data_IF_787768473902
#
_entry.id   IF_787768473902
#
_cell.length_a   1.000
_cell.length_b   1.000
_cell.length_c   1.000
_cell.angle_alpha   90.00
_cell.angle_beta   90.00
_cell.angle_gamma   90.00
#
_symmetry.space_group_name_H-M   'P 1'
#
loop_
_entity.id
_entity.type
_entity.pdbx_description
1 polymer ?
#
# COMPACT_ATOMS: atom_id res chain seq x y z
N UNK A 1 -40.86 -13.27 -2.12
CA UNK A 1 -40.17 -12.18 -1.55
C UNK A 1 -39.28 -12.42 -0.48
N UNK A 2 -38.72 -13.70 0.16
CA UNK A 2 -38.09 -13.67 1.42
C UNK A 2 -36.40 -13.85 0.41
N UNK A 3 -36.36 -14.84 -0.37
CA UNK A 3 -35.04 -14.72 -1.07
C UNK A 3 -33.91 -13.09 -1.70
N UNK A 4 -34.63 -12.40 -1.91
CA UNK A 4 -34.59 -11.37 -2.36
C UNK A 4 -33.68 -10.56 -1.13
N UNK A 5 -34.90 -10.37 -0.10
CA UNK A 5 -34.75 -9.69 1.33
C UNK A 5 -33.05 -10.65 2.11
N UNK A 6 -32.94 -11.85 2.00
CA UNK A 6 -31.84 -12.29 2.40
C UNK A 6 -30.89 -12.51 1.55
N UNK A 7 -30.54 -12.07 0.29
CA UNK A 7 -29.53 -11.54 -0.77
C UNK A 7 -28.86 -10.54 -0.02
N UNK A 8 -30.03 -9.07 -0.04
CA UNK A 8 -29.66 -8.04 0.11
C UNK A 8 -29.19 -7.84 1.30
N UNK A 9 -29.52 -8.45 2.35
CA UNK A 9 -28.75 -8.41 3.92
C UNK A 9 -27.91 -9.42 3.88
N UNK A 10 -27.30 -10.00 3.25
CA UNK A 10 -26.14 -10.76 3.05
C UNK A 10 -24.89 -10.17 2.10
N UNK A 11 -25.42 -9.21 1.44
CA UNK A 11 -24.34 -8.21 1.06
C UNK A 11 -24.12 -6.79 1.28
N UNK A 12 -25.18 -6.29 2.54
CA UNK A 12 -25.02 -4.96 3.42
C UNK A 12 -24.27 -6.05 4.78
N UNK A 13 -23.99 -7.05 4.76
CA UNK A 13 -23.36 -8.01 5.97
C UNK A 13 -21.72 -7.91 5.19
N UNK A 14 -21.71 -8.03 4.71
CA UNK A 14 -20.70 -7.80 3.76
C UNK A 14 -19.82 -6.65 3.36
N UNK A 15 -20.62 -5.78 2.95
CA UNK A 15 -20.07 -4.32 3.10
C UNK A 15 -19.55 -3.88 4.65
N UNK A 16 -20.37 -4.09 5.68
CA UNK A 16 -19.87 -4.18 6.91
C UNK A 16 -18.56 -4.53 7.68
N UNK A 17 -18.58 -5.90 7.02
CA UNK A 17 -17.30 -6.56 7.20
C UNK A 17 -16.15 -5.81 6.34
N UNK A 18 -16.36 -5.26 5.40
CA UNK A 18 -15.55 -4.61 4.77
C UNK A 18 -14.49 -3.48 5.20
N UNK A 19 -15.53 -2.92 5.90
CA UNK A 19 -15.55 -1.56 6.85
C UNK A 19 -14.85 -2.05 7.96
N UNK A 20 -15.43 -3.46 8.86
CA UNK A 20 -14.47 -3.86 9.93
C UNK A 20 -13.25 -3.95 9.05
N UNK A 21 -12.87 -4.65 7.92
CA UNK A 21 -11.73 -4.91 7.70
C UNK A 21 -10.76 -3.94 7.46
N UNK A 22 -11.26 -2.67 7.35
CA UNK A 22 -10.47 -1.11 6.63
C UNK A 22 -10.32 -0.62 8.39
N UNK A 23 -11.16 -0.57 9.51
CA UNK A 23 -10.78 0.03 10.37
C UNK A 23 -9.48 -1.35 11.22
N UNK A 24 -9.80 -2.62 11.19
CA UNK A 24 -9.11 -3.40 12.06
C UNK A 24 -7.41 -4.09 10.89
N UNK A 25 -7.55 -4.11 9.58
CA UNK A 25 -6.23 -4.24 9.46
C UNK A 25 -5.39 -3.37 9.79
N UNK A 26 -5.05 -2.46 10.14
CA UNK A 26 -4.10 -1.55 10.63
C UNK A 26 -3.48 -1.54 12.00
N UNK A 27 -4.77 -1.64 13.15
CA UNK A 27 -3.93 -2.05 14.53
C UNK A 27 -4.30 -3.72 14.80
N UNK A 28 -5.22 -4.33 14.08
CA UNK A 28 -5.50 -5.74 14.41
C UNK A 28 -5.33 -6.91 13.56
N UNK A 29 -3.82 -7.37 13.03
CA UNK A 29 -4.22 -8.12 11.77
C UNK A 29 -5.20 -9.21 12.16
N UNK A 30 -5.60 -10.06 12.91
CA UNK A 30 -6.14 -11.39 13.31
C UNK A 30 -7.42 -10.40 12.99
N UNK A 31 -8.21 -9.33 13.66
CA UNK A 31 -9.58 -9.04 13.29
C UNK A 31 -9.69 -8.19 11.85
N UNK A 32 -8.43 -8.20 11.35
CA UNK A 32 -8.88 -7.38 9.71
C UNK A 32 -8.74 -8.74 9.05
N UNK A 33 -8.16 -9.92 9.48
CA UNK A 33 -7.82 -11.25 8.37
C UNK A 33 -9.58 -11.94 8.59
N UNK A 34 -10.06 -12.17 9.30
CA UNK A 34 -11.48 -12.20 9.68
C UNK A 34 -12.49 -11.80 8.96
N UNK A 35 -12.67 -10.41 9.46
CA UNK A 35 -13.52 -9.18 8.38
C UNK A 35 -13.11 -9.61 6.95
N UNK A 36 -11.91 -9.92 6.10
CA UNK A 36 -11.82 -9.74 4.95
C UNK A 36 -12.06 -11.36 4.71
N UNK A 37 -11.94 -12.26 5.28
CA UNK A 37 -12.63 -13.61 5.57
C UNK A 37 -14.43 -13.85 5.34
N UNK A 38 -14.86 -13.11 6.17
CA UNK A 38 -16.52 -12.70 6.08
C UNK A 38 -16.69 -12.30 5.24
N UNK A 39 -16.03 -11.14 4.91
CA UNK A 39 -16.49 -10.52 3.46
C UNK A 39 -16.80 -11.41 2.19
N UNK A 40 -15.60 -11.90 2.18
CA UNK A 40 -15.68 -12.84 0.83
C UNK A 40 -16.55 -13.52 1.17
N UNK A 41 -16.62 -14.60 1.93
CA UNK A 41 -17.91 -15.35 1.99
C UNK A 41 -18.84 -15.00 1.94
N UNK A 42 -19.47 -14.08 2.75
CA UNK A 42 -21.00 -13.09 2.78
C UNK A 42 -20.89 -12.47 1.31
N UNK A 43 -20.14 -12.46 0.51
CA UNK A 43 -20.38 -11.80 -0.93
C UNK A 43 -21.15 -12.76 -1.79
N UNK A 44 -20.26 -13.99 -1.57
CA UNK A 44 -20.28 -15.21 -2.53
C UNK A 44 -21.80 -15.46 -2.20
N UNK A 45 -22.35 -15.78 -0.91
CA UNK A 45 -23.25 -15.87 -0.11
C UNK A 45 -24.60 -15.06 -1.15
N UNK A 46 -24.11 -14.05 -1.15
CA UNK A 46 -25.18 -12.59 -1.55
C UNK A 46 -25.61 -13.06 -2.78
N UNK A 47 -24.66 -13.50 -3.89
CA UNK A 47 -25.36 -13.48 -5.26
C UNK A 47 -24.74 -12.49 -5.59
N UNK A 48 -24.18 -10.95 -5.11
CA UNK A 48 -24.04 -10.21 -5.32
C UNK A 48 -22.70 -9.83 -7.25
N UNK A 49 -21.73 -11.00 -6.81
CA UNK A 49 -20.49 -11.11 -7.80
C UNK A 49 -21.57 -11.44 -8.91
N UNK A 50 -22.72 -12.79 -9.17
CA UNK A 50 -23.71 -12.73 -10.65
C UNK A 50 -24.11 -11.50 -10.25
N UNK A 51 -25.10 -10.96 -9.75
CA UNK A 51 -25.72 -9.87 -10.11
C UNK A 51 -25.04 -8.40 -10.79
N UNK A 52 -23.71 -8.24 -10.25
CA UNK A 52 -22.86 -7.24 -10.66
C UNK A 52 -21.85 -7.54 -12.13
N UNK A 53 -22.62 -9.07 -12.93
CA UNK A 53 -22.13 -9.07 -13.94
C UNK A 53 -21.35 -8.68 -15.10
N UNK A 54 -21.83 -7.36 -15.18
CA UNK A 54 -21.54 -6.20 -16.29
C UNK A 54 -20.53 -5.19 -15.38
N UNK A 55 -20.55 -5.06 -14.31
CA UNK A 55 -19.72 -4.68 -13.76
C UNK A 55 -18.19 -5.06 -13.78
N UNK A 56 -18.68 -6.61 -13.83
CA UNK A 56 -16.60 -7.30 -14.14
C UNK A 56 -16.50 -7.43 -15.43
N UNK A 57 -17.58 -7.22 -16.51
CA UNK A 57 -17.08 -7.39 -18.38
C UNK A 57 -16.49 -6.16 -18.65
N UNK A 58 -16.97 -4.50 -17.53
CA UNK A 58 -16.61 -3.50 -18.37
C UNK A 58 -15.04 -3.21 -17.58
N UNK A 59 -14.91 -3.46 -16.46
CA UNK A 59 -13.44 -2.65 -15.59
C UNK A 59 -12.68 -3.77 -15.57
N UNK A 60 -11.52 -2.94 -15.70
CA UNK A 60 -9.97 -3.64 -15.96
C UNK A 60 -9.75 -4.30 -15.32
N UNK A 61 -10.03 -3.39 -14.22
CA UNK A 61 -9.05 -3.72 -12.39
C UNK A 61 -9.18 -4.93 -11.76
N UNK A 62 -10.33 -5.41 -11.75
CA UNK A 62 -11.06 -6.84 -11.23
C UNK A 62 -10.48 -7.72 -12.21
N UNK A 63 -9.78 -8.27 -13.52
CA UNK A 63 -9.42 -8.82 -14.41
C UNK A 63 -8.23 -8.72 -13.70
N UNK A 64 -7.43 -8.10 -13.78
CA UNK A 64 -6.04 -7.30 -13.66
C UNK A 64 -5.58 -8.49 -12.47
N UNK A 65 -6.17 -8.00 -11.50
CA UNK A 65 -6.08 -8.96 -10.12
C UNK A 65 -6.13 -10.11 -10.13
N UNK A 66 -7.22 -10.51 -10.74
CA UNK A 66 -7.30 -12.19 -10.84
C UNK A 66 -6.41 -12.77 -11.80
N UNK A 67 -5.68 -12.17 -12.74
CA UNK A 67 -4.84 -12.68 -13.69
C UNK A 67 -3.56 -12.35 -13.28
N UNK A 68 -3.27 -11.59 -12.52
CA UNK A 68 -1.66 -11.70 -11.61
C UNK A 68 -2.16 -12.76 -10.57
N UNK A 69 -3.14 -13.05 -9.68
CA UNK A 69 -3.31 -14.27 -8.84
C UNK A 69 -2.99 -15.42 -9.86
N UNK A 70 -4.13 -15.58 -10.86
CA UNK A 70 -3.38 -17.05 -11.82
C UNK A 70 -2.17 -17.07 -12.20
N UNK A 71 -1.62 -15.95 -12.65
CA UNK A 71 0.25 -16.14 -12.55
C UNK A 71 0.83 -16.36 -11.50
N UNK A 72 0.27 -16.06 -10.45
CA UNK A 72 1.24 -16.83 -9.44
C UNK A 72 0.49 -18.20 -9.10
N UNK A 73 -0.71 -18.82 -9.28
CA UNK A 73 -0.75 -19.88 -9.06
C UNK A 73 -0.08 -20.80 -10.60
N UNK A 74 -0.27 -20.81 -11.68
CA UNK A 74 0.39 -21.33 -13.29
C UNK A 74 2.11 -21.54 -12.33
N UNK A 75 2.40 -20.45 -12.29
CA UNK A 75 4.11 -20.41 -11.54
C UNK A 75 4.11 -21.20 -10.94
N UNK A 76 3.29 -22.08 -9.83
CA UNK A 76 3.51 -23.24 -8.91
C UNK A 76 3.63 -24.32 -9.55
N UNK A 77 3.10 -24.35 -11.07
CA UNK A 77 3.76 -26.17 -11.58
C UNK A 77 4.75 -26.21 -11.97
N UNK A 78 5.90 -25.09 -12.27
CA UNK A 78 7.28 -25.60 -12.39
C UNK A 78 8.32 -25.04 -11.71
N UNK A 79 7.82 -24.55 -10.58
CA UNK A 79 8.16 -24.26 -9.71
C UNK A 79 9.36 -25.16 -9.19
N UNK A 80 10.21 -24.88 -9.17
CA UNK A 80 11.88 -25.41 -8.25
C UNK A 80 11.65 -25.50 -6.45
N UNK A 81 10.61 -24.81 -6.29
CA UNK A 81 10.64 -24.46 -4.35
C UNK A 81 9.94 -25.56 -3.77
N UNK A 82 10.50 -25.39 -2.46
CA UNK A 82 9.26 -26.63 -1.55
C UNK A 82 7.90 -26.47 -1.91
N UNK A 83 7.12 -27.06 -1.80
CA UNK A 83 5.79 -27.04 -1.73
C UNK A 83 4.82 -25.91 -0.09
N UNK A 84 5.69 -25.85 0.70
CA UNK A 84 5.60 -25.16 1.91
C UNK A 84 5.89 -23.20 1.15
N UNK A 85 6.48 -23.18 0.47
CA UNK A 85 7.25 -21.81 -0.54
C UNK A 85 6.13 -21.01 -1.07
N UNK A 86 5.97 -22.40 -1.86
CA UNK A 86 4.58 -22.41 -3.51
C UNK A 86 3.27 -21.95 -2.32
N UNK A 87 3.08 -22.38 -1.20
CA UNK A 87 1.94 -22.63 -0.52
C UNK A 87 1.68 -20.97 0.31
N UNK A 88 2.64 -21.19 0.74
CA UNK A 88 2.71 -19.38 1.77
C UNK A 88 2.32 -18.32 0.46
N UNK A 89 3.59 -18.50 -0.81
CA UNK A 89 2.59 -17.31 -1.22
C UNK A 89 1.45 -17.41 -2.29
N UNK A 90 1.01 -18.63 -2.44
CA UNK A 90 -0.55 -18.54 -3.01
C UNK A 90 -1.40 -17.76 -1.54
N UNK A 91 -1.12 -18.32 -0.32
CA UNK A 91 -1.82 -17.63 0.73
C UNK A 91 -1.56 -16.00 1.03
N UNK A 92 -0.25 -15.39 0.96
CA UNK A 92 -0.11 -13.87 0.72
C UNK A 92 -0.70 -13.38 -0.59
N UNK A 93 -0.51 -13.67 -1.49
CA UNK A 93 -1.31 -13.38 -2.99
C UNK A 93 -2.93 -13.84 -2.69
N UNK A 94 -3.68 -14.75 -2.25
CA UNK A 94 -5.11 -14.53 -2.49
C UNK A 94 -6.14 -13.48 -2.22
N UNK A 95 -5.58 -12.39 -1.32
CA UNK A 95 -5.85 -11.13 -1.54
C UNK A 95 -6.26 -10.22 -2.57
N UNK A 96 -5.17 -10.41 -3.65
CA UNK A 96 -5.59 -10.31 -5.20
C UNK A 96 -6.99 -10.49 -5.47
N UNK A 97 -7.38 -11.80 -5.23
CA UNK A 97 -8.46 -12.32 -5.92
C UNK A 97 -9.80 -11.81 -4.50
N UNK A 98 -9.49 -11.37 -3.11
CA UNK A 98 -9.95 -11.02 -2.14
C UNK A 98 -10.32 -9.34 -2.87
N UNK A 99 -9.29 -8.69 -3.33
CA UNK A 99 -9.20 -7.06 -3.97
C UNK A 99 -10.38 -7.16 -5.40
N UNK A 100 -10.42 -8.13 -5.72
CA UNK A 100 -11.24 -8.38 -7.05
C UNK A 100 -12.80 -7.73 -6.43
N UNK A 101 -12.84 -8.89 -5.35
CA UNK A 101 -14.46 -9.15 -4.58
C UNK A 101 -14.55 -7.35 -3.90
N UNK A 102 -14.11 -6.96 -3.28
CA UNK A 102 -13.67 -5.51 -2.71
C UNK A 102 -14.34 -4.69 -3.91
N UNK A 103 -13.39 -4.59 -4.74
CA UNK A 103 -14.22 -3.82 -5.99
C UNK A 103 -15.25 -3.18 -6.13
N UNK A 104 -16.24 -4.69 -6.14
CA UNK A 104 -17.87 -4.88 -6.34
C UNK A 104 -18.78 -4.32 -5.49
N UNK A 105 -18.04 -4.80 -4.40
CA UNK A 105 -18.66 -4.42 -3.14
C UNK A 105 -18.84 -2.94 -2.81
N UNK A 106 -17.97 -2.17 -3.13
CA UNK A 106 -17.81 -1.18 -3.37
C UNK A 106 -18.47 -0.08 -4.50
N UNK A 107 -19.06 -0.71 -5.30
CA UNK A 107 -20.16 0.25 -6.04
C UNK A 107 -20.46 1.49 -5.62
N UNK A 108 -21.35 1.28 -4.24
CA UNK A 108 -22.41 2.30 -3.98
C UNK A 108 -21.24 3.68 -3.10
N UNK A 109 -21.55 4.99 -3.11
CA UNK A 109 -20.23 5.45 -2.36
C UNK A 109 -20.01 5.80 -1.18
N UNK A 110 -21.43 5.61 -0.51
CA UNK A 110 -21.89 5.59 0.81
C UNK A 110 -20.87 4.30 1.46
N UNK A 111 -20.33 3.47 0.86
CA UNK A 111 -19.57 2.16 1.51
C UNK A 111 -18.05 2.50 1.18
N UNK A 112 -17.20 3.23 0.15
CA UNK A 112 -16.33 4.04 -0.13
C UNK A 112 -15.92 4.64 1.03
N UNK A 113 -17.21 5.57 1.37
CA UNK A 113 -16.80 6.36 2.18
C UNK A 113 -16.30 5.96 3.92
N UNK A 114 -17.53 5.06 4.09
CA UNK A 114 -17.34 4.18 5.44
C UNK A 114 -15.88 3.25 5.58
N UNK A 115 -15.48 3.27 4.38
CA UNK A 115 -14.59 2.33 4.74
C UNK A 115 -12.84 3.44 4.43
N UNK A 116 -13.52 4.37 4.21
CA UNK A 116 -11.81 5.21 4.00
C UNK A 116 -12.09 5.92 5.55
N UNK A 117 -13.37 6.24 5.99
CA UNK A 117 -13.70 6.64 7.48
C UNK A 117 -12.65 5.71 8.33
N UNK A 118 -13.13 4.59 8.29
CA UNK A 118 -12.47 3.54 9.11
C UNK A 118 -11.49 3.66 9.14
N UNK A 119 -11.00 3.20 8.04
CA UNK A 119 -9.25 3.63 8.15
C UNK A 119 -8.63 4.42 8.45
N UNK A 120 -8.98 5.71 8.31
CA UNK A 120 -8.58 6.99 9.20
C UNK A 120 -8.57 7.04 10.20
N UNK A 121 -10.05 6.51 11.16
CA UNK A 121 -10.23 6.71 12.41
C UNK A 121 -9.23 5.82 12.70
N UNK A 122 -9.09 4.21 12.13
CA UNK A 122 -7.83 3.44 12.89
C UNK A 122 -6.14 4.18 12.81
N UNK A 123 -5.94 5.24 11.52
CA UNK A 123 -4.69 5.38 11.21
C UNK A 123 -4.68 6.84 12.30
N UNK A 124 -5.84 7.45 12.72
CA UNK A 124 -5.83 8.65 14.27
C UNK A 124 -5.30 7.83 15.47
N UNK A 125 -6.19 6.64 15.60
CA UNK A 125 -5.89 5.86 16.98
C UNK A 125 -4.19 5.41 17.26
N UNK A 126 -3.87 5.14 15.54
CA UNK A 126 -2.51 5.03 15.54
C UNK A 126 -1.01 5.96 16.30
N UNK A 127 -1.98 7.34 15.51
CA UNK A 127 -1.31 8.24 15.46
C UNK A 127 -1.26 9.10 16.90
N UNK A 128 -2.85 9.31 17.88
CA UNK A 128 -2.37 9.13 18.99
C UNK A 128 -1.78 7.99 20.30
N UNK A 129 -1.61 6.88 19.72
CA UNK A 129 -0.83 6.27 20.64
C UNK A 129 0.46 6.48 20.24
N UNK A 130 1.34 6.71 19.04
CA UNK A 130 2.28 7.06 19.07
C UNK A 130 2.90 8.03 19.46
N UNK A 131 2.36 9.21 19.69
CA UNK A 131 2.57 10.40 20.90
C UNK A 131 2.12 10.17 22.25
N UNK A 132 1.30 9.32 22.53
CA UNK A 132 1.31 8.91 23.73
C UNK A 132 2.43 7.79 24.30
N UNK A 133 2.42 7.41 23.36
CA UNK A 133 3.92 6.55 23.63
C UNK A 133 5.31 7.04 24.17
N UNK A 134 5.37 8.32 23.89
CA UNK A 134 6.26 9.26 24.63
C UNK A 134 6.13 9.31 25.69
N UNK A 135 5.15 9.24 26.51
CA UNK A 135 5.25 9.52 28.13
C UNK A 135 4.77 8.11 28.92
N UNK A 136 3.91 7.32 28.33
CA UNK A 136 3.17 5.95 28.37
C UNK A 136 3.32 4.81 28.02
N UNK A 137 3.67 3.86 28.84
CA UNK A 137 4.05 2.61 28.61
C UNK A 137 2.95 1.82 28.16
N UNK A 138 2.07 2.38 26.52
CA UNK A 138 1.23 1.93 26.46
C UNK A 138 1.24 -0.14 26.61
N UNK A 139 0.29 -0.72 26.74
CA UNK A 139 0.14 -2.40 26.50
C UNK A 139 -0.14 -2.66 25.25
N UNK A 140 -0.46 -1.91 23.96
CA UNK A 140 -0.72 -2.72 22.80
C UNK A 140 0.63 -1.79 21.90
N UNK A 141 1.49 -1.13 22.45
CA UNK A 141 2.52 -0.80 21.77
C UNK A 141 3.61 -1.76 21.43
N UNK A 142 4.28 -1.47 20.34
CA UNK A 142 5.34 -2.75 19.78
C UNK A 142 7.03 -2.28 20.61
N UNK A 143 6.90 -1.15 20.71
CA UNK A 143 8.25 -0.17 21.77
C UNK A 143 7.33 0.51 22.83
N UNK A 144 8.24 0.16 23.83
CA UNK A 144 7.98 0.85 25.20
C UNK A 144 9.03 1.50 25.88
N UNK A 145 9.69 1.99 24.88
CA UNK A 145 10.48 3.33 24.95
C UNK A 145 9.73 4.45 25.27
N UNK A 146 10.51 5.83 26.06
CA UNK A 146 10.33 7.04 26.84
C UNK A 146 10.92 7.56 26.21
N UNK A 147 10.21 9.12 25.84
CA UNK A 147 10.73 10.12 25.56
C UNK A 147 11.36 10.50 23.98
N UNK A 148 11.84 11.68 23.66
CA UNK A 148 11.92 12.02 22.55
C UNK A 148 13.28 11.11 22.16
N UNK A 149 13.23 11.04 20.60
CA UNK A 149 14.92 10.61 19.95
C UNK A 149 14.80 8.83 19.68
N UNK A 150 13.85 8.49 20.49
CA UNK A 150 13.71 6.70 20.15
C UNK A 150 12.31 6.82 19.62
N UNK A 151 12.31 5.47 18.91
CA UNK A 151 10.79 4.52 18.35
C UNK A 151 10.10 4.91 19.16
N UNK A 152 8.88 4.89 18.83
CA UNK A 152 7.70 5.35 19.08
C UNK A 152 6.50 3.68 18.11
N UNK A 153 6.98 3.23 17.43
CA UNK A 153 5.86 2.39 16.36
C UNK A 153 5.32 1.08 17.37
N UNK A 154 4.54 1.59 17.30
CA UNK A 154 2.68 1.49 18.14
C UNK A 154 2.76 -0.12 17.77
N UNK A 155 2.16 0.20 16.29
CA UNK A 155 1.70 -1.30 15.59
C UNK A 155 2.73 -1.92 14.49
N UNK A 156 2.85 -2.98 14.93
CA UNK A 156 3.19 -4.02 13.62
C UNK A 156 5.03 -4.13 13.82
N UNK A 157 5.18 -3.09 12.47
CA UNK A 157 6.41 -2.83 12.53
C UNK A 157 6.79 -1.03 11.57
N UNK A 158 7.81 -0.30 11.89
CA UNK A 158 7.73 1.19 11.66
C UNK A 158 8.03 1.17 9.60
N UNK A 159 8.34 0.39 9.42
CA UNK A 159 8.24 0.47 7.58
C UNK A 159 6.58 0.24 7.41
N UNK A 160 5.82 -0.44 7.71
CA UNK A 160 4.29 -0.62 7.55
C UNK A 160 3.16 0.22 7.52
N UNK A 161 3.80 0.85 8.89
CA UNK A 161 3.21 1.95 9.93
C UNK A 161 3.26 2.98 9.33
N UNK A 162 4.58 3.58 8.99
CA UNK A 162 5.38 4.92 8.20
C UNK A 162 4.44 4.70 6.67
N UNK A 163 4.60 3.74 5.84
CA UNK A 163 3.86 3.43 4.65
C UNK A 163 2.06 4.44 4.98
N UNK A 164 1.47 3.11 6.14
CA UNK A 164 0.04 4.01 5.78
C UNK A 164 -0.07 4.89 6.29
N UNK A 165 0.97 5.37 7.06
CA UNK A 165 1.23 7.02 7.98
C UNK A 165 1.00 8.19 6.78
N UNK A 166 2.37 7.75 6.20
CA UNK A 166 2.09 8.20 4.77
C UNK A 166 1.21 9.03 3.86
N UNK A 167 0.49 7.76 3.50
CA UNK A 167 -1.12 7.68 2.62
C UNK A 167 -2.02 8.87 3.70
N UNK A 168 -1.95 8.05 5.31
CA UNK A 168 -2.95 9.18 5.71
C UNK A 168 -3.04 10.60 6.36
N UNK A 169 -1.52 11.23 5.83
CA UNK A 169 -0.99 12.53 5.83
C UNK A 169 -1.71 13.24 4.38
N UNK A 170 -1.46 12.07 3.13
CA UNK A 170 -2.15 12.64 1.95
C UNK A 170 -3.40 12.74 2.02
N UNK A 171 -4.49 11.93 2.71
CA UNK A 171 -5.88 12.03 3.10
C UNK A 171 -6.44 13.07 3.82
N UNK A 172 -5.71 13.89 5.41
CA UNK A 172 -5.71 14.49 5.79
C UNK A 172 -5.38 16.21 4.94
N UNK A 173 -4.98 15.86 4.35
CA UNK A 173 -4.62 16.65 3.36
C UNK A 173 -5.39 17.22 2.21
N UNK A 174 -5.88 16.47 1.54
CA UNK A 174 -7.19 16.42 0.49
C UNK A 174 -8.60 16.89 1.60
N UNK A 175 -8.81 16.05 2.74
CA UNK A 175 -10.31 16.50 3.78
C UNK A 175 -9.97 17.76 4.73
N UNK A 176 -8.32 18.13 4.25
CA UNK A 176 -8.61 19.94 4.76
C UNK A 176 -8.74 20.65 3.52
N UNK A 177 -8.20 20.58 2.00
CA UNK A 177 -8.74 20.85 1.47
C UNK A 177 -10.26 21.36 0.61
N UNK A 178 -10.84 20.05 1.13
CA UNK A 178 -12.50 19.85 1.06
C UNK A 178 -13.10 20.28 1.98
N UNK A 179 -12.70 20.88 2.86
CA UNK A 179 -13.28 20.98 4.18
C UNK A 179 -13.71 22.54 4.42
N UNK A 180 -15.24 22.74 4.63
CA UNK A 180 -16.29 23.84 4.65
C UNK A 180 -15.81 24.92 5.44
N UNK A 181 -15.07 24.54 6.20
CA UNK A 181 -15.23 25.51 7.58
C UNK A 181 -13.39 25.69 8.07
N UNK A 182 -13.24 26.45 8.60
CA UNK A 182 -11.59 27.19 8.64
C UNK A 182 -11.34 26.03 10.05
N UNK A 183 -11.95 25.87 11.32
CA UNK A 183 -11.46 25.23 11.97
C UNK A 183 -11.02 23.66 11.49
N UNK A 184 -11.98 22.99 10.48
CA UNK A 184 -11.67 22.01 9.97
C UNK A 184 -10.48 21.54 9.35
N UNK A 185 -10.38 22.76 8.51
CA UNK A 185 -9.16 22.97 7.46
C UNK A 185 -7.78 22.83 8.51
N UNK A 186 -7.88 23.65 9.74
CA UNK A 186 -6.66 23.53 10.30
C UNK A 186 -6.55 22.39 11.27
N UNK A 187 -7.86 21.59 11.93
CA UNK A 187 -7.98 20.67 12.06
C UNK A 187 -6.78 19.30 11.61
N UNK A 188 -7.40 19.05 10.44
CA UNK A 188 -6.86 18.58 8.91
C UNK A 188 -5.19 18.57 9.00
N UNK A 189 -4.84 20.26 9.02
CA UNK A 189 -3.50 20.02 8.99
C UNK A 189 -2.93 19.94 10.20
N UNK A 190 -3.25 20.23 11.10
CA UNK A 190 -2.82 19.70 12.32
C UNK A 190 -2.15 18.16 12.26
N UNK A 191 -3.38 17.28 11.63
CA UNK A 191 -3.72 16.18 12.14
C UNK A 191 -2.20 15.76 10.90
N UNK A 192 -2.22 16.32 9.82
CA UNK A 192 -1.03 16.27 8.82
C UNK A 192 0.15 16.35 9.31
N UNK A 193 0.43 17.34 9.74
CA UNK A 193 1.50 18.05 10.39
C UNK A 193 1.79 16.89 11.67
N UNK A 194 1.12 16.62 12.40
CA UNK A 194 1.61 15.29 13.56
C UNK A 194 1.79 14.32 12.99
N UNK A 195 1.41 13.54 12.23
CA UNK A 195 1.52 12.54 11.21
C UNK A 195 2.81 12.44 10.52
N UNK A 196 3.39 13.59 9.83
CA UNK A 196 4.64 14.29 9.00
C UNK A 196 5.71 14.21 10.26
N UNK A 197 5.71 14.32 11.58
CA UNK A 197 6.41 14.36 12.92
C UNK A 197 6.51 13.34 13.29
N UNK A 198 5.42 12.29 13.17
CA UNK A 198 5.47 11.10 13.90
C UNK A 198 6.28 10.13 12.67
N UNK A 199 6.63 10.56 11.61
CA UNK A 199 7.25 9.45 10.30
C UNK A 199 8.34 9.53 10.66
N UNK A 200 8.66 11.23 10.81
CA UNK A 200 10.44 11.73 10.75
C UNK A 200 11.03 11.60 12.16
N UNK A 201 10.29 11.66 13.07
CA UNK A 201 11.23 12.22 14.70
C UNK A 201 10.69 11.14 15.54
N UNK A 202 9.55 10.10 15.15
CA UNK A 202 9.45 8.99 16.40
C UNK A 202 9.43 7.64 15.64
N UNK A 203 10.18 7.30 14.60
CA UNK A 203 10.22 6.46 14.24
C UNK A 203 11.84 6.52 13.48
N UNK A 204 11.97 4.77 13.11
CA UNK A 204 13.57 5.13 12.81
C UNK A 204 13.27 4.42 11.00
N UNK A 205 12.61 4.53 10.50
CA UNK A 205 12.66 3.93 8.98
C UNK A 205 12.87 4.94 7.83
N UNK A 206 13.87 4.98 7.64
CA UNK A 206 14.05 5.70 6.27
C UNK A 206 13.30 5.75 5.18
N UNK A 207 13.02 4.96 4.56
CA UNK A 207 11.40 4.66 3.82
C UNK A 207 10.44 5.69 4.11
N UNK A 208 9.78 5.68 5.57
CA UNK A 208 8.97 6.69 5.71
C UNK A 208 9.31 8.40 4.87
N UNK A 209 10.47 8.56 5.34
CA UNK A 209 10.83 9.75 4.44
C UNK A 209 10.80 10.01 3.09
N UNK A 210 10.92 9.23 2.65
CA UNK A 210 10.72 9.16 0.89
C UNK A 210 9.32 9.06 0.29
N UNK A 211 8.63 7.73 0.92
CA UNK A 211 7.38 7.67 0.88
C UNK A 211 6.58 9.06 1.23
N UNK A 212 6.53 9.86 2.44
CA UNK A 212 6.06 11.61 2.83
C UNK A 212 6.30 12.35 1.88
N UNK A 213 7.75 12.46 1.46
CA UNK A 213 7.73 13.23 0.43
C UNK A 213 6.94 13.48 -0.64
N UNK A 214 7.27 12.11 -1.79
CA UNK A 214 6.53 11.66 -2.85
C UNK A 214 5.34 11.89 -2.66
N UNK A 215 4.59 11.32 -1.77
CA UNK A 215 3.20 11.08 -1.44
C UNK A 215 2.57 12.90 -1.10
N UNK A 216 3.23 13.42 -0.42
CA UNK A 216 2.79 15.22 -0.55
C UNK A 216 3.22 15.70 -1.66
N UNK A 217 4.28 15.69 -2.05
CA UNK A 217 4.27 16.12 -3.44
C UNK A 217 3.53 15.77 -4.26
N UNK A 218 3.41 14.70 -4.57
CA UNK A 218 2.35 14.05 -5.66
C UNK A 218 0.67 14.86 -5.61
N UNK A 219 0.77 14.56 -3.72
CA UNK A 219 -0.47 15.14 -3.38
C UNK A 219 -0.44 16.83 -3.98
N UNK A 220 -0.02 17.51 -3.62
CA UNK A 220 0.67 19.09 -4.54
C UNK A 220 0.43 19.28 -5.53
N UNK A 221 1.24 18.52 -6.55
CA UNK A 221 1.47 18.48 -8.07
C UNK A 221 0.34 18.56 -8.85
N UNK A 222 -0.92 17.01 -8.29
CA UNK A 222 -2.35 17.07 -8.23
C UNK A 222 -3.10 18.26 -7.85
N UNK A 223 -2.94 18.47 -7.06
CA UNK A 223 -4.21 19.13 -6.51
C UNK A 223 -3.98 20.59 -6.63
N UNK A 224 -3.42 21.36 -7.01
CA UNK A 224 -2.75 22.88 -7.38
C UNK A 224 -2.44 23.04 -8.88
N UNK A 225 -2.35 24.14 -9.37
CA UNK A 225 -2.57 24.37 -10.74
C UNK A 225 -2.03 25.42 -10.86
N UNK A 226 -1.15 26.03 -12.01
CA UNK A 226 -0.70 27.65 -11.98
C UNK A 226 1.12 27.87 -11.23
N UNK A 227 1.27 28.81 -10.72
CA UNK A 227 2.02 28.96 -10.28
C UNK A 227 2.52 28.66 -8.77
N UNK A 228 0.89 28.74 -8.15
CA UNK A 228 0.92 27.85 -6.83
C UNK A 228 1.35 26.62 -6.80
N UNK A 229 1.30 26.10 -7.65
CA UNK A 229 2.19 24.28 -7.49
C UNK A 229 3.41 24.32 -7.59
N UNK A 230 4.11 25.35 -8.02
CA UNK A 230 5.58 25.63 -8.01
C UNK A 230 6.00 25.64 -6.43
N UNK A 231 5.35 27.14 -6.67
CA UNK A 231 5.80 27.73 -5.12
C UNK A 231 5.50 27.04 -3.66
N UNK A 232 3.99 25.43 -3.63
CA UNK A 232 3.74 24.66 -2.68
C UNK A 232 5.27 23.59 -2.93
N UNK A 233 6.00 23.86 -4.14
CA UNK A 233 7.02 22.46 -4.23
C UNK A 233 8.29 22.93 -3.57
N UNK A 234 8.46 23.94 -3.94
CA UNK A 234 9.27 24.80 -3.41
C UNK A 234 9.57 24.82 -2.38
N UNK A 235 8.23 25.44 -1.47
CA UNK A 235 8.07 25.39 -0.17
C UNK A 235 8.71 23.53 0.81
N UNK A 236 7.83 23.20 -0.06
CA UNK A 236 8.02 21.41 0.72
C UNK A 236 9.86 21.21 0.66
N UNK A 237 10.32 21.80 -0.64
CA UNK A 237 11.88 21.22 -0.49
C UNK A 237 12.74 22.25 0.46
N UNK A 238 12.33 23.33 0.30
CA UNK A 238 13.15 24.03 1.74
C UNK A 238 12.39 23.94 2.86
N UNK A 239 11.35 23.60 3.27
CA UNK A 239 11.46 22.68 4.57
C UNK A 239 11.93 21.63 4.98
N UNK A 240 12.34 20.74 3.78
CA UNK A 240 13.21 19.55 3.77
C UNK A 240 14.84 20.01 4.27
N UNK A 241 14.91 20.51 3.21
CA UNK A 241 16.01 21.17 3.48
C UNK A 241 16.57 21.38 4.50
N UNK A 242 15.90 22.26 5.53
CA UNK A 242 15.88 23.09 6.60
C UNK A 242 15.68 21.91 7.73
N UNK A 243 15.07 21.05 7.26
CA UNK A 243 14.90 20.19 8.68
C UNK A 243 16.24 18.45 8.64
N UNK A 244 16.56 19.20 6.92
CA UNK A 244 17.97 17.92 6.92
C UNK A 244 19.65 19.20 7.83
N UNK A 245 18.95 20.17 7.28
CA UNK A 245 20.23 21.30 7.86
C UNK A 245 19.96 21.28 9.68
N UNK A 246 19.24 20.99 10.54
CA UNK A 246 18.65 21.52 11.52
C UNK A 246 18.55 19.98 12.46
N UNK A 247 18.79 18.60 11.47
CA UNK A 247 18.33 17.29 12.07
C UNK A 247 19.75 16.70 11.94
N UNK A 248 20.45 16.88 12.99
CA UNK A 248 21.68 15.75 13.31
C UNK A 248 21.28 14.14 12.90
N UNK A 249 20.27 13.61 13.32
CA UNK A 249 19.76 12.52 13.31
C UNK A 249 19.85 12.34 11.92
N UNK A 250 19.06 13.21 10.99
CA UNK A 250 19.19 13.62 9.81
C UNK A 250 19.72 12.71 8.55
N UNK A 251 20.84 13.97 9.41
CA UNK A 251 22.01 13.69 8.91
C UNK A 251 23.04 12.37 8.68
N UNK A 252 22.76 11.89 10.00
CA UNK A 252 23.88 10.53 10.33
C UNK A 252 23.37 9.48 9.40
N UNK A 253 21.91 9.60 9.48
CA UNK A 253 21.10 8.57 8.82
C UNK A 253 21.30 8.79 7.42
N UNK A 254 21.57 9.61 6.51
CA UNK A 254 21.84 10.30 5.37
C UNK A 254 23.38 9.54 5.09
N UNK A 255 23.99 10.01 5.90
CA UNK A 255 25.33 9.67 5.77
C UNK A 255 25.41 8.03 5.74
N UNK A 256 25.34 8.10 6.62
CA UNK A 256 25.35 6.15 7.29
C UNK A 256 24.62 5.29 5.68
N UNK A 257 23.37 5.61 5.34
CA UNK A 257 22.91 4.87 3.80
C UNK A 257 24.13 5.35 2.64
N UNK A 258 24.44 6.75 2.55
CA UNK A 258 25.74 6.49 1.61
C UNK A 258 26.63 5.79 1.47
N UNK A 259 27.24 5.67 3.10
CA UNK A 259 28.65 4.52 3.53
C UNK A 259 28.16 3.16 3.32
N UNK A 260 26.99 2.94 3.51
CA UNK A 260 26.45 1.18 3.19
C UNK A 260 25.96 1.14 1.74
N UNK A 261 25.82 2.23 0.78
CA UNK A 261 25.43 1.83 -0.48
C UNK A 261 27.24 1.76 -1.47
N UNK A 262 27.89 2.49 -0.71
CA UNK A 262 29.31 2.43 -1.55
C UNK A 262 30.32 1.47 -0.92
N UNK A 263 29.84 1.08 0.04
CA UNK A 263 30.69 -0.35 0.54
C UNK A 263 29.59 -2.22 0.14
N UNK A 264 28.83 -1.40 -1.02
CA UNK A 264 28.00 -3.11 -1.20
C UNK A 264 28.77 -3.68 -1.52
N UNK A 265 29.58 -3.26 -2.70
CA UNK A 265 30.41 -4.79 -3.33
C UNK A 265 30.96 -5.51 -2.39
N UNK A 266 31.62 -5.25 -1.30
CA UNK A 266 32.16 -6.22 -0.03
C UNK A 266 31.28 -6.88 0.31
N UNK A 267 29.69 -6.92 0.17
CA UNK A 267 29.20 -8.17 0.93
C UNK A 267 29.07 -8.40 2.35
N UNK A 268 28.58 -6.99 2.72
CA UNK A 268 28.43 -6.84 4.11
C UNK A 268 27.23 -6.49 4.26
N UNK A 269 26.75 -7.60 5.17
CA UNK A 269 25.10 -7.59 5.24
C UNK A 269 25.19 -6.08 6.57
N UNK A 270 24.53 -5.25 6.06
CA UNK A 270 24.07 -3.83 6.30
C UNK A 270 22.33 -3.92 5.37
N UNK A 271 21.64 -2.84 6.02
CA UNK A 271 20.15 -2.62 5.63
C UNK A 271 20.12 -2.23 4.17
N UNK A 272 21.03 -1.01 3.62
CA UNK A 272 21.09 -0.58 2.10
C UNK A 272 21.84 -1.58 1.13
N UNK A 273 23.24 -2.33 2.04
CA UNK A 273 24.29 -3.06 1.15
C UNK A 273 23.31 -4.34 0.88
N UNK A 274 22.72 -4.82 1.66
CA UNK A 274 21.70 -6.13 1.59
C UNK A 274 20.48 -5.77 0.45
N UNK A 275 19.99 -4.74 0.46
CA UNK A 275 19.21 -3.73 -0.83
C UNK A 275 19.47 -4.78 -1.78
N UNK A 276 20.91 -3.91 -1.93
CA UNK A 276 21.92 -4.03 -3.36
C UNK A 276 22.06 -4.84 -4.16
N UNK A 277 22.73 -6.01 -2.89
CA UNK A 277 23.00 -7.15 -3.32
C UNK A 277 21.70 -8.14 -3.74
N UNK A 278 20.74 -7.98 -3.27
CA UNK A 278 19.53 -8.85 -3.26
C UNK A 278 18.80 -7.70 -4.90
N UNK A 279 18.88 -6.88 -5.34
CA UNK A 279 18.81 -6.62 -6.59
C UNK A 279 19.28 -7.27 -7.73
N UNK A 280 21.22 -6.96 -7.14
CA UNK A 280 22.08 -7.21 -8.33
C UNK A 280 21.43 -8.49 -8.62
N UNK A 281 21.71 -9.41 -7.77
CA UNK A 281 21.87 -10.82 -7.70
C UNK A 281 20.41 -11.39 -8.34
N UNK A 282 18.81 -10.94 -7.82
CA UNK A 282 17.69 -11.28 -8.63
C UNK A 282 17.58 -11.09 -9.70
N UNK A 283 18.38 -9.44 -9.97
CA UNK A 283 18.29 -9.32 -11.60
C UNK A 283 18.77 -10.52 -12.21
N UNK A 284 20.37 -11.11 -11.78
CA UNK A 284 21.04 -11.84 -12.34
C UNK A 284 20.20 -13.00 -12.99
N UNK A 285 19.51 -13.79 -11.60
CA UNK A 285 18.15 -14.87 -11.87
C UNK A 285 17.04 -14.47 -12.76
N UNK A 286 17.02 -13.01 -13.06
CA UNK A 286 16.12 -12.52 -13.99
C UNK A 286 16.22 -12.90 -15.28
N UNK A 287 17.42 -12.51 -15.83
CA UNK A 287 18.25 -12.65 -16.92
C UNK A 287 18.25 -14.24 -17.30
N UNK A 288 18.39 -15.15 -16.41
CA UNK A 288 18.16 -16.73 -16.84
C UNK A 288 16.71 -17.03 -17.24
N UNK A 289 15.97 -16.24 -17.19
CA UNK A 289 14.06 -16.93 -17.28
C UNK A 289 13.28 -15.77 -17.18
N UNK A 290 13.63 -14.91 -18.41
CA UNK A 290 13.28 -13.92 -18.35
C UNK A 290 11.44 -14.06 -18.98
N UNK A 291 10.85 -14.61 -19.16
CA UNK A 291 9.59 -14.86 -19.27
C UNK A 291 9.08 -15.68 -18.54
N UNK A 292 9.21 -16.29 -18.06
CA UNK A 292 8.52 -17.58 -17.10
C UNK A 292 9.03 -17.53 -16.15
N UNK A 293 9.73 -17.11 -15.67
CA UNK A 293 10.36 -16.87 -14.34
C UNK A 293 10.93 -17.87 -13.78
N UNK A 294 11.49 -18.14 -12.37
CA UNK A 294 11.42 -19.91 -11.88
C UNK A 294 10.45 -20.32 -11.26
N UNK A 295 9.12 -19.68 -11.22
CA UNK A 295 8.09 -20.33 -10.79
C UNK A 295 7.88 -19.74 -9.18
N UNK A 296 6.41 -19.81 -8.59
CA UNK A 296 6.21 -19.07 -7.84
C UNK A 296 6.88 -19.78 -6.32
N UNK A 297 7.42 -19.08 -5.61
CA UNK A 297 8.18 -19.33 -4.11
C UNK A 297 9.70 -19.64 -4.15
N UNK A 298 10.04 -20.07 -5.60
CA UNK A 298 11.38 -20.21 -5.69
C UNK A 298 12.40 -19.16 -5.21
N UNK A 299 11.90 -17.86 -4.78
CA UNK A 299 12.96 -17.20 -4.86
C UNK A 299 14.05 -17.31 -3.64
N UNK A 300 13.68 -18.25 -2.34
CA UNK A 300 14.45 -18.98 -1.53
C UNK A 300 15.23 -19.49 -2.15
N UNK A 301 14.93 -20.71 -2.59
CA UNK A 301 16.12 -21.76 -3.30
C UNK A 301 17.08 -21.12 -4.11
N UNK A 302 16.40 -20.41 -5.31
CA UNK A 302 16.84 -19.86 -6.17
C UNK A 302 18.55 -18.88 -5.31
N UNK A 303 17.80 -18.16 -4.65
CA UNK A 303 18.57 -17.36 -4.26
C UNK A 303 19.97 -17.94 -2.86
N UNK A 304 19.81 -19.26 -2.35
CA UNK A 304 20.42 -19.33 -1.71
C UNK A 304 21.51 -20.61 -2.59
N UNK A 305 20.87 -20.94 -3.76
CA UNK A 305 21.71 -21.30 -4.61
C UNK A 305 22.44 -20.45 -5.64
N UNK A 306 22.37 -19.26 -5.55
CA UNK A 306 23.20 -18.23 -6.40
C UNK A 306 24.06 -17.31 -5.38
N UNK A 307 23.89 -16.84 -4.94
CA UNK A 307 24.54 -16.40 -3.61
C UNK A 307 25.38 -17.29 -2.36
N UNK A 308 26.56 -17.12 -2.53
CA UNK A 308 27.64 -18.56 -1.34
C UNK A 308 28.26 -18.07 -0.22
N UNK A 309 28.18 -16.77 -0.09
CA UNK A 309 28.49 -15.64 0.57
C UNK A 309 28.28 -15.72 2.24
N UNK A 310 29.09 -16.33 2.55
CA UNK A 310 28.74 -17.06 4.38
C UNK A 310 27.66 -15.65 5.28
N UNK A 311 26.74 -16.53 5.24
CA UNK A 311 25.33 -15.87 6.30
C UNK A 311 24.18 -14.91 4.90
N UNK A 312 24.67 -14.89 3.88
CA UNK A 312 23.76 -14.50 3.25
C UNK A 312 22.47 -15.28 2.39
N UNK A 313 22.72 -16.40 2.68
CA UNK A 313 21.83 -17.30 2.41
C UNK A 313 20.27 -16.75 3.38
N UNK A 314 20.54 -17.17 4.98
CA UNK A 314 19.54 -16.79 5.64
C UNK A 314 19.03 -15.11 5.16
N UNK A 315 20.14 -14.12 5.55
CA UNK A 315 19.62 -12.93 5.72
C UNK A 315 18.89 -12.22 4.04
N UNK A 316 19.03 -12.76 3.14
CA UNK A 316 18.76 -12.92 1.90
C UNK A 316 17.25 -13.52 1.06
N UNK A 317 16.89 -15.02 2.52
CA UNK A 317 16.30 -16.17 2.08
C UNK A 317 14.66 -15.69 1.83
N UNK A 318 14.20 -14.66 2.04
CA UNK A 318 12.75 -14.25 1.88
C UNK A 318 12.02 -13.70 0.56
N UNK A 319 12.90 -12.70 0.19
CA UNK A 319 12.18 -11.80 -0.84
C UNK A 319 13.78 -10.88 -0.99
N UNK A 320 13.79 -9.95 -2.53
CA UNK A 320 14.74 -9.14 -2.45
C UNK A 320 14.49 -7.65 -2.56
N UNK A 321 13.24 -7.49 -1.46
CA UNK A 321 13.13 -6.42 -1.29
C UNK A 321 12.63 -5.28 -2.49
N UNK A 322 11.83 -5.91 -3.35
CA UNK A 322 11.79 -5.42 -4.74
C UNK A 322 10.60 -6.09 -5.58
N UNK A 323 9.26 -5.69 -5.30
CA UNK A 323 7.89 -6.37 -5.67
C UNK A 323 8.13 -6.54 -7.64
N UNK A 324 8.78 -5.47 -7.92
CA UNK A 324 9.19 -5.80 -9.38
C UNK A 324 9.91 -6.63 -9.66
N UNK A 325 11.10 -7.22 -9.24
CA UNK A 325 11.90 -7.84 -9.27
C UNK A 325 11.23 -9.36 -8.66
N UNK A 326 10.61 -9.10 -7.69
CA UNK A 326 10.14 -10.77 -7.03
C UNK A 326 9.27 -11.40 -8.03
N UNK A 327 8.32 -10.39 -8.53
CA UNK A 327 7.52 -10.75 -9.75
C UNK A 327 8.18 -11.26 -11.10
N UNK A 328 9.04 -10.51 -11.33
CA UNK A 328 9.91 -10.81 -12.36
C UNK A 328 10.45 -12.20 -12.53
N UNK A 329 11.52 -13.02 -11.29
CA UNK A 329 11.90 -13.95 -10.69
C UNK A 329 10.79 -14.97 -11.09
N UNK A 330 10.30 -14.93 -10.06
CA UNK A 330 9.50 -15.74 -9.57
C UNK A 330 7.92 -16.00 -11.29
N UNK A 331 7.27 -15.20 -11.68
CA UNK A 331 6.81 -15.46 -12.36
C UNK A 331 6.92 -14.75 -13.71
N UNK A 332 8.12 -14.41 -14.15
CA UNK A 332 8.68 -13.75 -15.59
C UNK A 332 7.89 -12.24 -15.88
N UNK A 333 8.00 -11.90 -17.47
CA UNK A 333 7.68 -10.62 -17.50
C UNK A 333 6.37 -10.46 -17.65
N UNK A 334 5.36 -11.83 -17.65
CA UNK A 334 3.68 -11.42 -17.51
C UNK A 334 3.33 -10.75 -16.22
N UNK A 335 3.87 -11.62 -14.78
CA UNK A 335 3.64 -10.98 -13.67
C UNK A 335 3.89 -9.24 -13.64
N UNK A 336 5.13 -8.76 -13.71
CA UNK A 336 5.61 -7.66 -13.95
C UNK A 336 4.49 -6.54 -14.85
N UNK A 337 4.20 -7.44 -15.69
CA UNK A 337 2.89 -6.50 -16.78
C UNK A 337 1.68 -6.55 -16.24
N UNK A 338 1.47 -7.42 -15.59
CA UNK A 338 -0.49 -7.64 -14.55
C UNK A 338 -0.23 -6.30 -13.44
N UNK A 339 0.94 -6.39 -13.35
CA UNK A 339 1.28 -5.54 -12.17
C UNK A 339 1.33 -4.06 -12.12
N UNK A 340 2.07 -3.52 -13.37
CA UNK A 340 2.00 -2.53 -13.85
C UNK A 340 0.67 -2.04 -14.57
N UNK A 341 0.13 -3.55 -14.87
CA UNK A 341 -1.26 -3.05 -15.88
C UNK A 341 -2.21 -2.69 -14.49
N UNK A 342 -2.21 -3.29 -13.11
CA UNK A 342 -2.98 -2.61 -12.50
C UNK A 342 -2.92 -1.07 -11.98
N UNK A 343 -1.98 -0.95 -11.99
CA UNK A 343 -1.28 0.31 -11.71
C UNK A 343 -2.01 1.99 -12.80
N UNK A 344 -1.97 1.28 -13.61
CA UNK A 344 -1.77 1.58 -15.32
C UNK A 344 -3.37 2.08 -15.24
N UNK A 345 -4.12 1.16 -15.13
CA UNK A 345 -5.68 1.01 -15.22
C UNK A 345 -6.32 2.11 -14.40
N UNK A 346 -5.45 1.63 -12.92
CA UNK A 346 -6.09 2.66 -12.07
C UNK A 346 -6.09 4.15 -11.89
N UNK A 347 -4.69 4.76 -12.51
CA UNK A 347 -4.55 5.91 -13.03
C UNK A 347 -5.24 6.47 -13.85
N UNK A 348 -5.26 5.71 -15.29
CA UNK A 348 -6.16 5.81 -16.19
C UNK A 348 -7.88 6.13 -15.88
N UNK A 349 -8.03 5.64 -14.80
CA UNK A 349 -9.43 5.59 -14.33
C UNK A 349 -10.18 6.80 -13.50
N UNK A 350 -8.68 7.82 -12.96
CA UNK A 350 -9.15 9.02 -12.38
C UNK A 350 -8.78 10.14 -13.98
N UNK A 351 -8.40 9.77 -14.80
CA UNK A 351 -7.86 10.92 -15.65
C UNK A 351 -8.63 12.74 -15.75
N UNK A 352 -10.04 11.96 -15.40
CA UNK A 352 -10.91 12.92 -15.82
C UNK A 352 -11.50 13.58 -14.45
N UNK A 353 -11.05 13.08 -13.37
CA UNK A 353 -11.85 13.01 -12.23
C UNK A 353 -10.59 14.21 -11.56
N UNK A 354 -10.94 14.95 -11.44
CA UNK A 354 -10.34 16.23 -10.59
C UNK A 354 -10.36 16.25 -9.34
N UNK A 355 -11.18 15.77 -8.50
CA UNK A 355 -11.83 15.55 -7.46
C UNK A 355 -10.77 14.92 -6.44
N UNK A 356 -11.02 13.12 -6.87
CA UNK A 356 -9.72 12.15 -6.43
C UNK A 356 -8.48 12.11 -6.68
N UNK A 357 -8.83 12.39 -8.41
CA UNK A 357 -7.08 12.60 -8.45
C UNK A 357 -6.02 12.49 -7.73
N UNK A 358 -5.98 13.53 -6.87
CA UNK A 358 -4.82 13.67 -6.60
C UNK A 358 -4.69 13.10 -5.49
N UNK A 359 -5.63 12.02 -4.98
CA UNK A 359 -5.40 11.28 -3.45
C UNK A 359 -5.22 9.66 -4.59
N UNK A 360 -5.67 9.33 -5.27
CA UNK A 360 -5.59 7.98 -6.01
C UNK A 360 -3.98 8.16 -6.89
N UNK A 361 -3.51 9.53 -7.61
CA UNK A 361 -2.45 9.17 -8.12
C UNK A 361 -1.28 9.29 -7.18
N UNK A 362 -1.32 10.06 -5.87
CA UNK A 362 -0.71 9.38 -5.03
C UNK A 362 -0.13 8.42 -3.92
N UNK A 363 -1.15 8.15 -4.19
CA UNK A 363 -1.29 6.65 -3.30
C UNK A 363 -0.76 5.41 -4.53
N UNK A 364 -0.78 5.66 -5.22
CA UNK A 364 -0.23 4.91 -6.85
C UNK A 364 1.45 4.84 -6.73
N UNK A 365 1.88 6.25 -6.69
CA UNK A 365 3.32 6.79 -6.09
C UNK A 365 3.47 6.42 -4.98
N UNK A 366 3.11 6.04 -4.25
CA UNK A 366 3.62 5.62 -2.93
C UNK A 366 3.58 3.84 -2.91
N UNK A 367 2.59 3.41 -3.63
CA UNK A 367 2.76 2.17 -3.98
C UNK A 367 3.97 1.62 -5.04
N UNK A 368 4.03 2.85 -5.99
CA UNK A 368 5.08 2.35 -6.75
C UNK A 368 6.25 2.55 -6.19
N UNK A 369 6.58 3.47 -5.38
CA UNK A 369 8.07 3.60 -4.93
C UNK A 369 8.11 2.93 -3.54
N UNK A 370 6.99 2.39 -2.84
CA UNK A 370 7.19 1.40 -1.94
C UNK A 370 7.63 0.12 -2.60
N UNK A 371 7.43 -0.32 -3.70
CA UNK A 371 7.39 -1.64 -4.33
C UNK A 371 8.75 -1.53 -5.34
N UNK A 372 9.56 -0.59 -5.15
CA UNK A 372 11.27 -0.62 -5.55
C UNK A 372 11.81 -0.81 -4.52
N UNK A 373 11.59 -0.57 -3.32
CA UNK A 373 12.17 -0.81 -2.22
C UNK A 373 11.74 -1.61 -1.12
N UNK A 374 10.58 -2.38 -1.26
CA UNK A 374 10.26 -3.42 -0.77
C UNK A 374 8.66 -4.39 -0.92
N UNK A 375 8.61 -5.51 -0.40
CA UNK A 375 7.47 -6.30 -1.43
C UNK A 375 6.19 -6.09 -1.04
N UNK A 376 5.70 -4.93 -1.76
CA UNK A 376 4.39 -4.34 -1.34
C UNK A 376 3.26 -5.20 -1.23
N UNK A 377 3.19 -6.23 -2.03
CA UNK A 377 1.76 -7.02 -1.86
C UNK A 377 2.15 -8.84 -1.41
N UNK A 378 3.64 -8.92 -0.83
CA UNK A 378 3.95 -9.64 -0.06
C UNK A 378 4.05 -9.69 1.45
N UNK A 379 4.81 -8.70 2.01
CA UNK A 379 4.73 -8.20 3.28
C UNK A 379 3.36 -8.38 4.01
N UNK A 380 3.19 -8.40 5.21
CA UNK A 380 1.97 -9.23 5.72
C UNK A 380 1.19 -7.65 5.60
N UNK A 381 1.64 -6.69 6.50
CA UNK A 381 0.49 -5.97 6.89
C UNK A 381 0.19 -4.75 5.60
N UNK A 382 1.56 -4.77 4.76
CA UNK A 382 1.92 -4.04 3.27
C UNK A 382 0.74 -4.46 2.29
N UNK A 383 0.75 -5.99 2.41
CA UNK A 383 -0.25 -6.55 1.12
C UNK A 383 -1.71 -6.32 1.49
N UNK A 384 -2.37 -6.16 2.91
CA UNK A 384 -3.22 -5.73 3.47
C UNK A 384 -3.73 -4.35 2.98
N UNK A 385 -3.10 -3.30 3.31
CA UNK A 385 -2.82 -2.04 3.33
C UNK A 385 -3.32 -1.18 1.51
N UNK A 386 -2.33 -2.43 0.92
CA UNK A 386 -2.00 -1.73 -0.84
C UNK A 386 -3.36 -2.64 -1.55
N UNK A 387 -3.57 -3.86 -1.05
CA UNK A 387 -4.77 -4.26 -1.81
C UNK A 387 -5.85 -4.35 -1.56
N UNK A 388 -6.18 -3.86 0.08
CA UNK A 388 -7.22 -2.98 0.56
C UNK A 388 -7.62 -1.47 -0.44
N UNK A 389 -6.63 -0.62 -0.35
CA UNK A 389 -6.88 0.64 -0.84
C UNK A 389 -6.85 1.08 -1.80
N UNK A 390 -6.02 0.46 -2.80
CA UNK A 390 -6.05 0.00 -4.20
C UNK A 390 -7.60 -0.91 -4.82
N UNK A 391 -8.13 -1.76 -3.93
CA UNK A 391 -9.21 -1.82 -4.40
C UNK A 391 -10.42 -0.57 -4.05
N UNK A 392 -10.02 -0.18 -2.98
CA UNK A 392 -11.15 1.57 -2.61
C UNK A 392 -11.20 2.27 -3.64
N UNK A 393 -9.68 2.42 -4.32
CA UNK A 393 -9.37 3.96 -4.57
C UNK A 393 -9.48 3.57 -6.49
N UNK A 394 -9.39 2.50 -6.56
CA UNK A 394 -9.75 1.92 -8.12
C UNK A 394 -11.19 2.00 -8.54
N UNK A 395 -12.37 1.67 -7.47
CA UNK A 395 -13.84 1.65 -7.24
C UNK A 395 -13.89 2.85 -7.32
N UNK A 396 -13.61 3.94 -6.49
CA UNK A 396 -13.38 5.34 -6.39
C UNK A 396 -13.41 5.85 -7.56
N UNK A 397 -12.72 6.14 -8.52
CA UNK A 397 -12.14 6.22 -9.80
C UNK A 397 -13.46 5.71 -10.80
N UNK A 398 -13.42 4.53 -10.71
CA UNK A 398 -14.47 3.69 -11.60
C UNK A 398 -16.11 4.24 -11.54
N UNK A 399 -16.44 4.09 -10.55
CA UNK A 399 -17.90 4.19 -10.42
C UNK A 399 -17.88 5.93 -10.06
N UNK A 400 -17.26 6.66 -9.39
CA UNK A 400 -17.28 8.24 -9.07
C UNK A 400 -17.00 8.95 -10.31
N UNK A 401 -16.70 8.73 -11.40
CA UNK A 401 -16.96 9.33 -12.59
C UNK A 401 -17.61 9.23 -13.73
N UNK A 402 -18.37 8.14 -13.49
CA UNK A 402 -19.88 7.53 -14.22
C UNK A 402 -21.04 8.04 -13.62
N UNK A 403 -20.71 8.50 -12.03
CA UNK A 403 -21.93 9.17 -10.87
C UNK A 403 -22.18 10.58 -11.67
N UNK A 404 -20.56 11.21 -11.58
CA UNK A 404 -20.70 12.81 -12.38
C UNK A 404 -21.06 12.82 -13.64
N UNK A 405 -20.56 11.71 -14.42
CA UNK A 405 -20.84 11.86 -15.67
C UNK A 405 -22.99 11.93 -16.18
N UNK A 406 -22.99 10.82 -15.57
CA UNK A 406 -24.68 10.66 -15.71
C UNK A 406 -25.50 12.03 -15.28
N UNK A 407 -25.48 12.55 -13.95
CA UNK A 407 -25.33 14.06 -13.48
C UNK A 407 -25.27 15.46 -14.18
N UNK A 408 -24.18 15.20 -14.74
CA UNK A 408 -24.37 16.08 -15.98
C UNK A 408 -25.08 15.85 -17.05
N UNK A 409 -25.11 14.60 -17.58
CA UNK A 409 -26.10 14.61 -18.55
C UNK A 409 -27.61 15.12 -18.14
N UNK A 410 -28.04 14.50 -16.83
CA UNK A 410 -29.23 15.06 -16.61
C UNK A 410 -29.80 16.48 -16.51
N UNK A 411 -28.77 17.32 -16.44
CA UNK A 411 -28.61 18.36 -15.83
C UNK A 411 -28.57 19.24 -17.42
N UNK A 412 -28.61 18.58 -18.56
CA UNK A 412 -28.59 19.19 -19.68
C UNK A 412 -29.47 19.06 -20.71
N UNK A 413 -30.52 17.97 -20.19
CA UNK A 413 -32.06 17.69 -20.62
C UNK A 413 -32.73 18.67 -19.46
#
# INVERSE_FOLDING_TARGET
>A
MQPKLISSRLETGAQWMLVAAFLFFPAAMALGNIAMLLTGLLALLSGVLWRERSTWRRAPYPWLMLGLYGVVLLGGLWSSALWGDIQLNYTKYIKLLLGAVFFVLLAQPQWRTRCLQAFSACMLFILVSVYANIWLQLPWSKTQNLGWGVDHTVIGDYITQNIMMSFFVVLALWYGKNAPRLSLRLLAAAVALLAAVAITQLSLGRTGYVLLMLGVSSFVFFALKGYQRWLALLTIVVAAGGAYAVSQTAQDRVHLAIAEARDSEKMEITSIGGRINFWKHTWELVQQKPLTGWGTGSYHDEWCRHVTEPGWCDFGDRHPHNQYLLFWMENGLIGVLLFIGILAATAHSVWRDDRWRPVVLSFLVILATNSLINVSLWSSRESHFFTMMLSLLAAQAYFGTRQTSVALEKDRM
#
